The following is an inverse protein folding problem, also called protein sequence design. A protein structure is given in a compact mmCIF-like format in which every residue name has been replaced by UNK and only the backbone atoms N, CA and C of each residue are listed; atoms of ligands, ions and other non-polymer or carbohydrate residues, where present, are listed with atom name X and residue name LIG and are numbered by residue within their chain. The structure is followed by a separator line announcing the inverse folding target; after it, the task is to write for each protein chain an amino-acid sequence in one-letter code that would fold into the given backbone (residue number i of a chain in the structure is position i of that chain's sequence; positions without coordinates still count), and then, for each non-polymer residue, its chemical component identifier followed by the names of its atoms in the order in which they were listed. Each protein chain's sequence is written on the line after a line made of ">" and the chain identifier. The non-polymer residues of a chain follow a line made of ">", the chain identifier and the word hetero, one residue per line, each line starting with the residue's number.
data_IF_310009531822
#
_entry.id   IF_310009531822
#
_cell.length_a   1.000
_cell.length_b   1.000
_cell.length_c   1.000
_cell.angle_alpha   90.00
_cell.angle_beta   90.00
_cell.angle_gamma   90.00
#
_symmetry.space_group_name_H-M   'P 1'
#
loop_
_entity.id
_entity.type
_entity.pdbx_description
1 polymer ?
#
# COMPACT_ATOMS: atom_id res chain seq x y z
N UNK A 1 -9.95 -3.36 3.88
CA UNK A 1 -9.18 -2.99 3.24
C UNK A 1 -7.98 -2.21 3.98
N UNK A 2 -6.53 -2.60 3.68
CA UNK A 2 -5.35 -1.73 4.69
C UNK A 2 -4.89 -0.83 3.41
N UNK A 3 -4.01 -0.12 3.78
CA UNK A 3 -2.99 -0.01 3.27
C UNK A 3 -1.65 0.26 3.44
N UNK A 4 -0.35 0.60 2.82
CA UNK A 4 1.19 0.64 3.06
C UNK A 4 1.38 1.93 2.01
N UNK A 5 2.44 2.39 2.51
CA UNK A 5 3.67 3.40 1.31
C UNK A 5 4.25 1.73 0.82
N UNK A 6 4.58 2.02 -0.55
CA UNK A 6 5.30 1.37 -1.26
C UNK A 6 6.89 0.78 -1.01
N UNK A 7 7.60 1.66 -0.43
CA UNK A 7 8.61 1.34 0.43
C UNK A 7 8.64 0.45 1.46
N UNK A 8 7.82 0.80 1.94
CA UNK A 8 7.61 -0.39 3.44
C UNK A 8 7.42 -2.01 2.89
N UNK A 9 8.39 -2.52 2.23
CA UNK A 9 8.90 -3.91 1.80
C UNK A 9 8.03 -4.93 2.70
N UNK A 10 8.42 -4.82 3.69
CA UNK A 10 8.13 -5.63 4.83
C UNK A 10 6.75 -6.07 5.06
N UNK A 11 5.85 -5.05 5.09
CA UNK A 11 4.73 -4.85 5.03
C UNK A 11 3.61 -5.56 3.73
N UNK A 12 4.69 -4.99 2.46
CA UNK A 12 4.09 -5.56 1.30
C UNK A 12 4.07 -6.96 1.56
N UNK A 13 4.79 -7.46 1.36
CA UNK A 13 5.38 -9.41 1.29
C UNK A 13 4.43 -9.63 2.66
N UNK A 14 4.32 -9.12 3.26
CA UNK A 14 3.23 -9.76 4.61
C UNK A 14 1.91 -10.09 4.41
N UNK A 15 1.73 -8.96 3.56
CA UNK A 15 0.15 -8.67 3.00
C UNK A 15 -0.29 -9.72 2.08
N UNK A 16 0.98 -9.64 0.93
CA UNK A 16 1.29 -10.92 -0.28
C UNK A 16 0.81 -12.14 -0.17
N UNK A 17 1.76 -12.45 1.05
CA UNK A 17 1.70 -13.73 1.87
C UNK A 17 0.37 -14.33 2.59
N UNK A 18 -0.09 -13.33 3.54
CA UNK A 18 -1.42 -13.35 4.00
C UNK A 18 -2.52 -13.51 2.91
N UNK A 19 -2.54 -13.52 1.54
CA UNK A 19 -3.18 -13.96 0.28
C UNK A 19 -3.77 -12.45 -0.04
N UNK A 20 -3.58 -10.92 0.60
CA UNK A 20 -4.23 -10.34 0.14
C UNK A 20 -3.56 -9.53 -1.07
N UNK A 21 -4.45 -9.04 -1.88
CA UNK A 21 -4.12 -8.29 -3.32
C UNK A 21 -3.93 -7.04 -3.21
N UNK A 22 -3.66 -6.19 -4.30
CA UNK A 22 -3.09 -5.17 -4.63
C UNK A 22 -4.75 -4.29 -5.07
N UNK A 23 -5.41 -3.49 -5.06
CA UNK A 23 -6.63 -3.26 -5.66
C UNK A 23 -6.62 -1.82 -6.13
N UNK A 24 -5.55 -1.11 -5.87
CA UNK A 24 -5.68 0.39 -5.88
C UNK A 24 -3.92 0.80 -5.63
N UNK A 25 -3.43 1.84 -6.47
CA UNK A 25 -2.64 2.72 -5.77
C UNK A 25 -2.87 3.68 -5.93
N UNK A 26 -2.29 5.27 -5.17
CA UNK A 26 -2.55 6.62 -4.82
C UNK A 26 -1.36 7.20 -4.95
N UNK A 27 -1.40 7.72 -6.21
CA UNK A 27 0.26 8.47 -6.13
C UNK A 27 0.04 10.12 -5.95
N UNK A 28 -1.00 10.51 -5.11
CA UNK A 28 -0.72 11.83 -4.78
C UNK A 28 -1.48 11.98 -3.05
N UNK A 29 -1.91 10.92 -2.53
CA UNK A 29 -2.10 10.81 -1.03
C UNK A 29 -1.55 11.37 -0.09
N UNK A 30 0.27 11.05 -0.21
CA UNK A 30 0.89 11.84 0.50
C UNK A 30 1.37 13.00 -0.28
N UNK A 31 0.46 13.99 -1.25
CA UNK A 31 1.35 15.08 -1.92
C UNK A 31 1.41 16.00 -0.83
N UNK A 32 1.39 16.46 0.18
CA UNK A 32 1.32 17.28 1.30
C UNK A 32 1.99 17.11 2.49
N UNK A 33 2.88 15.80 2.56
CA UNK A 33 3.67 15.62 3.69
C UNK A 33 4.71 15.54 3.10
N UNK A 34 5.81 15.15 4.39
CA UNK A 34 7.43 15.18 3.83
C UNK A 34 7.68 14.18 2.89
N UNK A 35 7.21 12.65 3.20
CA UNK A 35 6.86 11.43 2.17
C UNK A 35 6.39 11.82 0.98
N UNK A 36 6.34 12.97 -0.01
CA UNK A 36 5.67 13.36 -0.86
C UNK A 36 6.10 12.50 -1.99
N UNK A 37 7.07 11.49 -2.00
CA UNK A 37 7.08 11.05 -3.02
C UNK A 37 7.21 9.65 -2.83
N UNK A 38 6.59 8.81 -1.48
CA UNK A 38 5.97 7.75 -1.73
C UNK A 38 4.85 7.22 -1.99
N UNK A 39 3.80 6.56 -2.57
CA UNK A 39 2.67 5.80 -3.04
C UNK A 39 2.07 4.69 -1.84
N UNK A 40 0.74 5.13 -1.68
CA UNK A 40 -0.16 4.72 -1.61
C UNK A 40 -0.78 3.78 -1.76
N UNK A 41 -0.31 2.05 -1.20
CA UNK A 41 -0.88 0.93 -1.78
C UNK A 41 -1.78 0.57 -1.17
N UNK A 42 -3.16 0.23 -1.51
CA UNK A 42 -4.34 -0.07 -1.14
C UNK A 42 -4.25 -1.56 -1.65
N UNK A 43 -4.91 -2.88 -0.23
CA UNK A 43 -4.77 -3.98 -0.80
C UNK A 43 -6.16 -4.70 0.16
N UNK A 44 -6.83 -5.60 -0.79
CA UNK A 44 -8.20 -6.17 -0.37
C UNK A 44 -7.80 -7.62 -0.33
N UNK A 45 -8.50 -8.35 0.75
CA UNK A 45 -8.81 -10.32 0.81
C UNK A 45 -9.65 -9.99 0.40
N UNK A 46 -10.33 -11.10 -0.71
CA UNK A 46 -11.85 -11.32 -0.67
C UNK A 46 -11.82 -12.76 -0.14
N UNK A 47 -13.10 -13.08 0.78
CA UNK A 47 -13.58 -14.04 1.13
C UNK A 47 -14.72 -14.74 0.04
#
# INVERSE_FOLDING_TARGET
>A
MLETQDNNLIACKFYHNCGFKIGSVDTMLYANFENNFEKAVFWYLRF
#
